data_IF_299192201095
#
_entry.id   IF_299192201095
#
_cell.length_a   1.000
_cell.length_b   1.000
_cell.length_c   1.000
_cell.angle_alpha   90.00
_cell.angle_beta   90.00
_cell.angle_gamma   90.00
#
_symmetry.space_group_name_H-M   'P 1'
#
loop_
_entity.id
_entity.type
_entity.pdbx_description
1 polymer ?
#
# COMPACT_ATOMS: atom_id res chain seq x y z
N UNK A 1 4.24 15.28 -10.91
CA UNK A 1 2.81 14.32 -10.59
C UNK A 1 3.47 13.04 -9.80
N UNK A 2 3.46 13.39 -8.30
CA UNK A 2 3.89 12.07 -7.46
C UNK A 2 2.64 10.82 -7.30
N UNK A 3 2.85 9.83 -6.75
CA UNK A 3 2.49 8.88 -6.67
C UNK A 3 1.26 9.35 -5.49
N UNK A 4 0.90 10.07 -4.81
CA UNK A 4 0.44 10.85 -4.04
C UNK A 4 -0.82 11.73 -4.73
N UNK A 5 -0.11 12.14 -5.53
CA UNK A 5 -0.98 12.89 -6.50
C UNK A 5 -2.08 11.66 -7.42
N UNK A 6 -1.54 10.93 -7.45
CA UNK A 6 -2.46 9.68 -8.64
C UNK A 6 -3.64 9.37 -7.67
N UNK A 7 -2.98 9.26 -6.77
CA UNK A 7 -4.40 8.97 -5.70
C UNK A 7 -5.06 9.74 -5.37
N UNK A 8 -4.68 11.15 -5.09
CA UNK A 8 -5.38 12.06 -4.62
C UNK A 8 -6.69 12.32 -6.17
N UNK A 9 -6.05 11.91 -6.86
CA UNK A 9 -6.62 12.26 -8.39
C UNK A 9 -7.74 11.34 -8.45
N UNK A 10 -7.33 9.81 -8.09
CA UNK A 10 -8.91 8.72 -8.01
C UNK A 10 -9.39 8.77 -7.28
N UNK A 11 -9.39 9.57 -6.34
CA UNK A 11 -9.87 9.91 -5.12
C UNK A 11 -11.14 11.01 -5.51
N UNK A 12 -10.64 11.55 -6.27
CA UNK A 12 -11.83 12.71 -6.62
C UNK A 12 -12.63 12.40 -7.72
N UNK A 13 -11.84 11.61 -9.02
CA UNK A 13 -12.71 11.41 -10.66
C UNK A 13 -13.54 10.18 -9.95
N UNK A 14 -13.60 9.63 -8.66
CA UNK A 14 -14.59 8.35 -8.50
C UNK A 14 -15.49 8.52 -7.03
N UNK A 15 -16.13 9.48 -7.70
CA UNK A 15 -17.42 9.72 -6.70
C UNK A 15 -18.33 8.71 -7.07
N UNK A 16 -17.59 7.58 -7.00
CA UNK A 16 -18.97 6.55 -6.13
C UNK A 16 -19.28 6.23 -5.25
N UNK A 17 -20.75 6.11 -5.01
CA UNK A 17 -21.17 5.62 -3.92
C UNK A 17 -21.72 4.16 -4.11
N UNK A 18 -20.65 3.49 -3.99
CA UNK A 18 -20.64 1.59 -3.71
C UNK A 18 -20.95 1.71 -2.25
N UNK A 19 -22.45 1.53 -2.40
CA UNK A 19 -23.30 0.55 -1.82
C UNK A 19 -22.20 -0.55 -1.20
N UNK A 20 -21.91 -0.59 -0.27
CA UNK A 20 -21.60 -1.67 0.32
C UNK A 20 -22.66 -2.57 0.32
N UNK A 21 -22.55 -4.28 -0.19
CA UNK A 21 -22.79 -5.53 0.16
C UNK A 21 -23.33 -5.27 1.87
N UNK A 22 -25.03 -5.17 2.39
CA UNK A 22 -25.18 -5.49 3.62
C UNK A 22 -24.57 -6.89 3.90
N UNK A 23 -24.00 -7.09 5.09
CA UNK A 23 -22.87 -7.50 5.64
C UNK A 23 -21.56 -8.16 5.57
N UNK A 24 -21.14 -7.58 4.86
CA UNK A 24 -19.57 -8.00 3.95
C UNK A 24 -18.54 -7.33 4.51
N UNK A 25 -17.98 -7.35 5.32
CA UNK A 25 -16.97 -6.70 6.42
C UNK A 25 -15.63 -6.60 5.58
N UNK A 26 -14.70 -5.89 4.38
CA UNK A 26 -13.58 -5.92 4.41
C UNK A 26 -12.41 -5.97 5.85
N UNK A 27 -11.80 -7.30 5.56
CA UNK A 27 -10.78 -7.28 6.97
C UNK A 27 -9.49 -6.97 5.99
N UNK A 28 -8.64 -6.42 6.95
CA UNK A 28 -7.44 -5.88 6.33
C UNK A 28 -6.14 -6.45 7.75
N UNK A 29 -5.43 -6.54 6.81
CA UNK A 29 -4.47 -8.00 7.65
C UNK A 29 -2.78 -6.74 7.97
N UNK A 30 -2.71 -6.14 9.27
CA UNK A 30 -1.44 -5.61 9.21
C UNK A 30 0.02 -6.38 8.99
N UNK A 31 0.63 -5.53 8.40
CA UNK A 31 1.94 -6.54 8.30
C UNK A 31 2.87 -6.60 9.55
N UNK A 32 3.80 -6.89 9.96
CA UNK A 32 4.43 -7.11 11.28
C UNK A 32 5.82 -6.15 10.97
N UNK A 33 6.12 -5.55 9.81
CA UNK A 33 7.74 -5.80 9.31
C UNK A 33 7.65 -3.94 9.25
N UNK A 34 9.28 -3.30 9.51
CA UNK A 34 9.22 -1.90 9.07
C UNK A 34 9.85 -2.19 7.66
N UNK A 35 9.06 -0.92 6.95
CA UNK A 35 9.26 -1.18 5.46
C UNK A 35 9.99 -0.42 4.76
N UNK A 36 10.80 -0.64 3.79
CA UNK A 36 11.64 0.34 3.03
C UNK A 36 11.05 0.20 1.37
N UNK A 37 10.76 1.32 0.88
CA UNK A 37 10.76 2.04 -0.65
C UNK A 37 12.17 2.53 -1.36
N UNK A 38 12.55 2.09 -2.11
CA UNK A 38 14.21 2.43 -2.89
C UNK A 38 14.36 2.39 -3.92
N UNK A 39 14.96 2.64 -4.64
CA UNK A 39 15.74 3.19 -6.03
C UNK A 39 16.65 2.08 -6.07
N UNK A 40 16.99 1.48 -6.92
CA UNK A 40 18.03 0.29 -6.99
C UNK A 40 18.84 0.88 -8.76
N UNK A 41 19.73 0.56 -9.00
CA UNK A 41 20.41 0.58 -10.39
C UNK A 41 20.87 -0.64 -11.64
N UNK A 42 20.18 -1.83 -10.60
CA UNK A 42 20.49 -3.13 -10.80
C UNK A 42 19.46 -4.45 -10.02
N UNK A 43 18.81 -4.79 -11.08
CA UNK A 43 18.23 -6.29 -9.89
C UNK A 43 19.10 -7.47 -9.56
N UNK A 44 20.20 -7.24 -9.79
CA UNK A 44 21.46 -7.50 -9.20
C UNK A 44 21.86 -6.91 -8.18
N UNK A 45 21.43 -6.09 -7.47
CA UNK A 45 21.68 -5.46 -5.92
C UNK A 45 20.64 -5.95 -4.89
N UNK A 46 19.86 -6.72 -5.90
CA UNK A 46 18.65 -6.99 -4.61
C UNK A 46 18.78 -8.43 -4.38
N UNK A 47 18.85 -8.63 -2.64
CA UNK A 47 18.70 -9.66 -2.17
C UNK A 47 17.31 -10.41 -2.49
N UNK A 48 17.35 -11.22 -3.79
CA UNK A 48 16.00 -11.89 -3.77
C UNK A 48 15.85 -13.37 -2.88
N UNK A 49 16.66 -13.80 -1.97
CA UNK A 49 16.74 -15.12 -1.16
C UNK A 49 15.74 -14.29 0.53
N UNK A 50 14.69 -13.54 0.12
CA UNK A 50 14.06 -12.94 1.40
C UNK A 50 12.70 -13.05 1.14
N UNK A 51 11.82 -12.88 2.23
CA UNK A 51 10.32 -13.39 2.19
C UNK A 51 9.81 -12.88 1.63
N UNK A 52 9.98 -11.25 1.45
CA UNK A 52 9.17 -9.99 0.98
C UNK A 52 9.70 -8.68 0.87
N UNK A 53 9.06 -8.79 -0.45
CA UNK A 53 9.55 -7.72 -1.42
C UNK A 53 8.84 -7.51 -2.65
N UNK A 54 8.72 -6.63 -3.05
CA UNK A 54 8.59 -6.33 -4.53
C UNK A 54 9.52 -5.10 -5.13
N UNK A 55 9.54 -5.91 -6.55
CA UNK A 55 9.94 -4.91 -7.60
C UNK A 55 9.02 -4.66 -8.72
N UNK A 56 9.44 -3.15 -9.14
CA UNK A 56 8.89 -2.63 -10.48
C UNK A 56 10.12 -1.96 -11.17
N UNK A 57 9.98 -2.65 -12.07
CA UNK A 57 11.25 -2.67 -13.01
C UNK A 57 10.08 -1.83 -14.80
N UNK A 58 10.92 -0.69 -14.90
CA UNK A 58 10.12 0.23 -16.34
C UNK A 58 11.67 0.61 -16.69
N UNK A 59 10.86 1.32 -17.89
CA UNK A 59 12.12 2.13 -18.42
C UNK A 59 12.48 2.81 -17.94
N UNK A 60 11.86 3.61 -17.00
CA UNK A 60 13.05 4.46 -16.16
C UNK A 60 13.36 4.36 -15.07
N UNK A 61 13.06 3.45 -14.38
CA UNK A 61 13.62 3.23 -12.71
C UNK A 61 13.19 1.61 -12.64
N UNK A 62 13.83 1.33 -11.46
CA UNK A 62 13.86 -0.06 -10.89
C UNK A 62 13.42 0.29 -9.24
N UNK A 63 12.48 0.23 -9.02
CA UNK A 63 11.37 -0.28 -7.44
C UNK A 63 11.58 -0.84 -6.75
N UNK A 64 12.23 -1.00 -5.63
CA UNK A 64 11.98 -1.95 -4.38
C UNK A 64 11.59 -1.27 -3.58
N UNK A 65 10.34 -2.41 -3.27
CA UNK A 65 10.02 -2.31 -1.44
C UNK A 65 10.28 -3.14 -0.69
N UNK A 66 11.12 -3.49 0.25
CA UNK A 66 11.39 -4.64 1.29
C UNK A 66 11.44 -4.55 2.67
N UNK A 67 11.58 -5.50 3.30
CA UNK A 67 11.93 -5.20 4.60
C UNK A 67 13.17 -4.22 4.82
N UNK A 68 13.07 -3.62 6.01
CA UNK A 68 14.16 -2.58 5.98
C UNK A 68 15.59 -3.22 6.55
N UNK A 69 15.37 -4.31 6.19
CA UNK A 69 17.00 -4.82 7.36
C UNK A 69 17.47 -5.91 5.83
N UNK A 70 16.38 -6.04 4.74
CA UNK A 70 16.84 -6.72 3.73
C UNK A 70 17.14 -5.51 2.50
N UNK A 71 17.40 -4.22 2.70
CA UNK A 71 17.39 -3.02 2.05
C UNK A 71 19.18 -3.46 1.60
N UNK A 72 19.17 -2.77 0.07
CA UNK A 72 21.09 -2.75 -0.46
C UNK A 72 21.42 -2.16 0.63
N UNK A 73 22.66 -2.23 0.25
CA UNK A 73 23.73 -1.50 0.44
C UNK A 73 23.98 -0.12 0.12
N UNK A 74 23.46 -0.35 -1.31
CA UNK A 74 23.63 0.67 -2.52
C UNK A 74 22.51 0.89 -3.09
N UNK A 75 21.91 1.94 -2.93
CA UNK A 75 20.53 2.30 -3.49
C UNK A 75 20.88 3.93 -3.95
N UNK A 76 19.90 4.49 -5.36
CA UNK A 76 20.16 6.07 -5.79
C UNK A 76 19.45 6.14 -5.04
N UNK A 77 18.25 6.09 -4.31
CA UNK A 77 17.56 6.63 -3.52
C UNK A 77 16.78 5.90 -2.23
N UNK A 78 16.58 5.98 -0.78
CA UNK A 78 15.92 5.49 -0.22
C UNK A 78 15.39 5.95 0.58
N UNK A 79 14.15 5.37 1.22
CA UNK A 79 13.10 5.87 2.20
C UNK A 79 12.83 4.91 3.10
N UNK A 80 12.86 5.18 4.31
CA UNK A 80 12.72 4.16 5.14
C UNK A 80 11.07 4.37 6.08
N UNK A 81 10.95 3.91 6.90
CA UNK A 81 9.75 4.36 8.11
C UNK A 81 8.54 4.42 7.45
N UNK A 82 8.37 2.99 6.48
CA UNK A 82 7.08 2.26 6.19
C UNK A 82 6.35 1.44 6.79
N UNK A 83 4.80 1.26 7.21
CA UNK A 83 4.24 0.22 7.51
C UNK A 83 3.52 0.21 6.56
N UNK A 84 2.83 -1.30 6.37
CA UNK A 84 1.60 -1.74 5.65
C UNK A 84 0.49 -2.63 6.13
N UNK A 85 -0.48 -3.00 5.25
CA UNK A 85 -1.45 -3.56 5.46
C UNK A 85 -1.98 -3.87 4.28
N UNK A 86 -2.58 -5.21 4.15
CA UNK A 86 -3.38 -5.45 3.10
C UNK A 86 -4.70 -5.82 3.00
N UNK A 87 -5.33 -5.46 1.69
CA UNK A 87 -6.35 -6.15 2.06
C UNK A 87 -6.35 -7.90 2.06
N UNK A 88 -7.25 -8.18 3.06
CA UNK A 88 -7.44 -9.83 3.28
C UNK A 88 -8.48 -10.82 2.32
N UNK A 89 -8.07 -11.84 2.02
CA UNK A 89 -8.85 -12.91 1.35
C UNK A 89 -8.42 -12.67 -0.18
N UNK A 90 -9.48 -13.27 -0.63
CA UNK A 90 -9.62 -13.15 -2.08
C UNK A 90 -10.75 -11.99 -2.76
N UNK A 91 -10.06 -11.28 -2.84
CA UNK A 91 -11.20 -10.06 -4.16
C UNK A 91 -11.91 -10.79 -5.07
N UNK A 92 -13.22 -10.51 -4.54
CA UNK A 92 -13.90 -11.15 -5.20
C UNK A 92 -14.41 -10.25 -6.39
N UNK A 93 -14.79 -9.83 -7.93
CA UNK A 93 -14.63 -8.51 -8.73
C UNK A 93 -16.12 -8.14 -8.33
N UNK A 94 -16.87 -8.60 -7.28
CA UNK A 94 -17.77 -7.96 -6.71
C UNK A 94 -17.18 -6.79 -5.57
N UNK A 95 -15.75 -6.64 -5.51
CA UNK A 95 -15.54 -5.74 -4.39
C UNK A 95 -14.90 -5.05 -5.32
N UNK A 96 -14.98 -4.60 -6.69
CA UNK A 96 -14.49 -3.45 -7.68
C UNK A 96 -14.88 -2.05 -6.16
N UNK A 97 -13.33 -1.37 -6.77
CA UNK A 97 -13.20 0.18 -5.46
C UNK A 97 -13.06 0.08 -3.97
N UNK A 98 -12.56 -1.22 -3.63
CA UNK A 98 -12.22 -1.56 -2.30
C UNK A 98 -10.71 -0.27 -2.70
N UNK A 99 -10.03 -0.23 -3.19
CA UNK A 99 -8.58 0.18 -3.23
C UNK A 99 -8.66 2.19 -3.17
N UNK A 100 -9.84 2.13 -4.18
CA UNK A 100 -10.34 3.64 -4.16
C UNK A 100 -11.01 3.77 -3.31
N UNK A 101 -11.95 3.49 -2.26
CA UNK A 101 -12.64 4.00 -1.19
C UNK A 101 -11.56 3.93 -0.18
N UNK A 102 -10.13 3.27 0.15
CA UNK A 102 -9.45 2.89 0.94
C UNK A 102 -8.54 4.35 0.92
N UNK A 103 -8.32 4.66 0.23
CA UNK A 103 -7.50 5.47 -0.77
C UNK A 103 -7.95 7.16 0.05
N UNK A 104 -9.33 7.23 -0.47
CA UNK A 104 -9.84 8.05 -0.15
C UNK A 104 -9.98 8.40 1.20
N UNK A 105 -10.91 7.32 1.90
CA UNK A 105 -10.59 7.50 3.42
C UNK A 105 -9.21 8.35 3.85
N UNK A 106 -8.29 7.57 3.48
CA UNK A 106 -6.77 7.99 3.84
C UNK A 106 -6.62 9.42 3.66
N UNK A 107 -6.92 9.63 2.10
CA UNK A 107 -6.35 10.99 1.59
C UNK A 107 -7.03 12.24 2.60
N UNK A 108 -8.77 12.53 2.40
CA UNK A 108 -9.64 13.00 3.70
C UNK A 108 -8.83 13.07 5.03
N UNK A 109 -8.50 11.85 5.48
CA UNK A 109 -7.40 12.69 6.55
C UNK A 109 -5.96 13.25 6.93
N UNK A 110 -5.78 13.43 5.33
CA UNK A 110 -4.03 13.76 5.40
C UNK A 110 -3.26 12.57 5.38
N UNK A 111 -3.38 11.37 5.10
CA UNK A 111 -2.26 10.22 5.11
C UNK A 111 -2.08 10.17 3.46
N UNK A 112 -1.01 10.31 3.07
CA UNK A 112 -0.67 9.54 2.32
C UNK A 112 0.18 8.28 2.14
N UNK A 113 0.14 7.49 0.37
CA UNK A 113 -0.34 6.11 0.45
C UNK A 113 0.96 5.38 -0.61
N UNK A 114 1.65 4.18 -0.42
CA UNK A 114 2.28 3.95 -1.65
C UNK A 114 1.41 2.66 -1.20
N UNK A 115 0.69 2.46 -2.95
CA UNK A 115 -0.31 1.34 -3.41
C UNK A 115 0.58 0.04 -3.55
N UNK A 116 0.66 -0.86 -3.80
CA UNK A 116 0.81 -1.95 -4.54
C UNK A 116 0.13 -3.35 -4.89
N UNK A 117 -0.42 -3.51 -6.42
CA UNK A 117 -1.32 -4.29 -6.36
C UNK A 117 -0.52 -6.14 -7.09
N UNK A 118 -0.75 -6.91 -6.13
CA UNK A 118 -0.46 -8.35 -6.51
C UNK A 118 -1.64 -8.73 -7.76
N UNK A 119 -1.40 -10.23 -7.65
CA UNK A 119 -2.18 -10.97 -8.57
C UNK A 119 -3.37 -11.15 -7.56
N UNK A 120 -3.25 -11.46 -6.00
CA UNK A 120 -4.47 -12.04 -5.50
C UNK A 120 -4.79 -10.48 -4.49
N UNK A 121 -4.46 -9.69 -4.22
CA UNK A 121 -5.05 -8.80 -3.41
C UNK A 121 -3.63 -7.36 -3.74
N UNK A 122 -4.22 -5.92 -3.00
CA UNK A 122 -3.67 -4.95 -2.82
C UNK A 122 -2.61 -4.87 -1.53
N UNK A 123 -1.63 -4.27 -1.51
CA UNK A 123 -0.93 -4.11 -0.23
C UNK A 123 -0.53 -2.25 -0.35
N UNK A 124 -1.08 -1.63 0.92
CA UNK A 124 -0.87 -0.52 0.92
C UNK A 124 0.23 0.08 2.53
N UNK A 125 0.59 0.87 1.70
CA UNK A 125 1.99 1.52 2.67
C UNK A 125 1.36 2.82 3.12
N UNK A 126 1.87 3.46 4.61
CA UNK A 126 1.84 4.49 5.08
C UNK A 126 3.05 4.27 5.95
N UNK A 127 3.38 6.08 6.02
CA UNK A 127 4.46 6.19 6.77
C UNK A 127 4.35 5.84 8.12
N UNK A 128 4.98 5.51 8.96
CA UNK A 128 4.69 4.94 10.34
C UNK A 128 3.94 5.68 11.63
N UNK A 129 4.62 7.08 11.27
CA UNK A 129 4.37 7.87 12.48
C UNK A 129 2.92 8.11 11.54
N UNK A 130 1.91 7.76 10.62
CA UNK A 130 0.36 8.14 10.52
C UNK A 130 0.07 6.58 10.46
N UNK A 131 0.77 5.52 10.68
CA UNK A 131 -0.03 3.91 11.08
C UNK A 131 -0.93 3.82 11.68
N UNK A 132 -0.54 4.25 12.98
CA UNK A 132 -1.91 3.74 14.27
C UNK A 132 -3.04 5.22 13.52
N UNK A 133 -2.84 6.04 13.09
CA UNK A 133 -4.17 6.79 12.67
C UNK A 133 -4.74 6.28 11.70
N UNK A 134 -4.06 5.71 10.44
CA UNK A 134 -4.79 4.71 9.31
C UNK A 134 -5.60 4.14 9.75
N UNK A 135 -5.12 3.18 10.77
CA UNK A 135 -6.06 2.19 11.26
C UNK A 135 -7.04 2.72 12.05
N UNK A 136 -7.26 3.58 12.98
CA UNK A 136 -8.07 4.27 13.53
C UNK A 136 -9.29 4.45 12.92
N UNK A 137 -8.85 5.52 11.59
CA UNK A 137 -9.81 6.06 10.76
C UNK A 137 -10.91 5.09 10.06
N UNK A 138 -9.61 3.31 9.33
CA UNK A 138 -10.53 2.57 8.67
C UNK A 138 -11.45 1.72 9.70
N UNK A 139 -11.04 1.86 10.59
CA UNK A 139 -11.84 0.98 12.08
C UNK A 139 -13.09 1.69 12.23
N UNK A 140 -13.13 3.44 12.23
CA UNK A 140 -14.04 3.94 12.38
C UNK A 140 -15.13 4.01 10.94
N UNK A 141 -14.69 3.69 9.72
CA UNK A 141 -15.06 3.36 8.81
C UNK A 141 -15.86 1.48 8.54
N UNK A 142 -15.52 1.23 9.56
CA UNK A 142 -16.01 -0.24 9.24
C UNK A 142 -15.20 -1.26 8.47
N UNK A 143 -14.06 -0.88 8.45
CA UNK A 143 -13.03 -1.96 8.13
C UNK A 143 -12.67 -3.11 9.58
N UNK A 144 -12.26 -4.33 9.20
CA UNK A 144 -11.67 -5.02 10.69
C UNK A 144 -10.11 -5.35 10.61
N UNK A 145 -9.74 -5.17 11.32
CA UNK A 145 -7.90 -5.44 11.25
C UNK A 145 -8.29 -6.94 12.17
N UNK A 146 -7.48 -7.60 11.29
CA UNK A 146 -6.83 -8.96 11.49
C UNK A 146 -5.57 -9.42 11.82
#
# INVERSE_FOLDING_TARGET
>A
MTIYDIVFLLGKVFNFELKRPRGVRVELKKLSHSLTVCKVKSIKDIYLDTEFFFIGETDEEISLVCKTEDTPADTIEREDGWNGFRIQGTLDFSLIGILSKLSTILAENEIGIFAVSTYNTDYILVKSENFEKAMSVLEEQGYRMV
#
